data_IF_113482948686
#
_entry.id   IF_113482948686
#
_cell.length_a   1.000
_cell.length_b   1.000
_cell.length_c   1.000
_cell.angle_alpha   90.00
_cell.angle_beta   90.00
_cell.angle_gamma   90.00
#
_symmetry.space_group_name_H-M   'P 1'
#
loop_
_entity.id
_entity.type
_entity.pdbx_description
1 polymer ?
#
# COMPACT_ATOMS: atom_id res chain seq x y z
N UNK A 1 15.69 0.83 7.49
CA UNK A 1 14.25 1.20 6.52
C UNK A 1 14.11 -0.18 5.70
N UNK A 2 13.18 -0.37 5.76
CA UNK A 2 12.72 -1.55 4.29
C UNK A 2 11.87 -1.09 3.66
N UNK A 3 11.67 -1.63 2.07
CA UNK A 3 11.11 -1.48 0.97
C UNK A 3 10.05 -2.67 1.45
N UNK A 4 8.73 -2.16 1.14
CA UNK A 4 7.60 -3.13 0.53
C UNK A 4 7.18 -3.34 -0.30
N UNK A 5 6.76 -3.81 -2.06
CA UNK A 5 5.99 -3.55 -3.15
C UNK A 5 4.60 -4.53 -3.25
N UNK A 6 3.75 -4.29 -2.96
CA UNK A 6 2.27 -4.95 -3.30
C UNK A 6 1.74 -4.60 -5.10
N UNK A 7 1.45 -5.91 -5.18
CA UNK A 7 0.72 -5.29 -7.11
C UNK A 7 -0.72 -5.96 -6.69
N UNK A 8 -1.66 -5.18 -7.65
CA UNK A 8 -2.93 -5.34 -7.81
C UNK A 8 -2.89 -5.96 -9.40
N UNK A 9 -3.73 -6.40 -9.55
CA UNK A 9 -3.62 -7.90 -10.93
C UNK A 9 -4.90 -7.16 -11.65
N UNK A 10 -5.23 -6.00 -12.59
CA UNK A 10 -6.32 -4.92 -12.79
C UNK A 10 -6.70 -5.22 -14.47
N UNK A 11 -7.96 -4.77 -14.26
CA UNK A 11 -8.34 -5.08 -15.98
C UNK A 11 -7.20 -4.38 -16.59
N UNK A 12 -7.04 -4.90 -18.70
CA UNK A 12 -7.05 -4.19 -19.64
C UNK A 12 -7.40 -3.24 -19.63
N UNK A 13 -6.94 -1.89 -19.79
CA UNK A 13 -7.92 -0.90 -20.66
C UNK A 13 -8.66 0.23 -19.72
N UNK A 14 -8.27 -0.02 -18.29
CA UNK A 14 -8.36 0.65 -17.42
C UNK A 14 -7.66 1.98 -16.36
N UNK A 15 -6.82 1.85 -16.85
CA UNK A 15 -5.56 3.00 -16.40
C UNK A 15 -6.07 3.82 -15.73
N UNK A 16 -6.68 4.70 -16.33
CA UNK A 16 -7.07 6.04 -16.20
C UNK A 16 -8.17 6.10 -14.98
N UNK A 17 -8.90 5.17 -14.99
CA UNK A 17 -10.00 4.75 -14.10
C UNK A 17 -9.33 4.16 -12.71
N UNK A 18 -8.07 3.63 -12.74
CA UNK A 18 -8.03 3.32 -11.84
C UNK A 18 -6.76 4.45 -11.39
N UNK A 19 -6.12 5.60 -12.06
CA UNK A 19 -5.40 6.47 -11.83
C UNK A 19 -6.47 7.27 -10.98
N UNK A 20 -7.57 7.59 -11.13
CA UNK A 20 -8.42 8.23 -10.65
C UNK A 20 -8.85 8.25 -9.16
N UNK A 21 -8.57 6.88 -8.82
CA UNK A 21 -9.32 5.98 -7.47
C UNK A 21 -8.15 6.60 -6.74
N UNK A 22 -6.91 6.78 -7.23
CA UNK A 22 -6.24 7.21 -6.35
C UNK A 22 -5.87 8.41 -5.95
N UNK A 23 -6.43 9.32 -6.84
CA UNK A 23 -6.17 10.99 -7.10
C UNK A 23 -7.12 11.89 -6.07
N UNK A 24 -8.04 10.35 -6.07
CA UNK A 24 -8.71 11.46 -4.51
C UNK A 24 -8.25 10.85 -3.13
N UNK A 25 -6.94 10.06 -2.89
CA UNK A 25 -6.18 9.35 -1.47
C UNK A 25 -6.21 10.23 -0.58
N UNK A 26 -7.20 10.11 0.25
CA UNK A 26 -6.79 10.92 1.64
C UNK A 26 -5.32 10.00 2.72
N UNK A 27 -3.92 10.93 2.56
CA UNK A 27 -3.46 10.45 3.01
C UNK A 27 -3.29 10.43 4.71
N UNK A 28 -3.19 9.07 5.57
CA UNK A 28 -3.55 9.26 6.96
C UNK A 28 -2.78 10.63 7.59
N UNK A 29 -3.65 10.91 8.32
CA UNK A 29 -3.68 11.60 9.56
C UNK A 29 -1.25 11.79 10.17
N UNK A 30 -1.58 10.63 10.60
CA UNK A 30 -0.67 9.98 11.24
C UNK A 30 -0.22 8.84 10.71
N UNK A 31 1.63 9.08 10.38
CA UNK A 31 2.10 8.22 10.25
C UNK A 31 2.67 7.55 11.06
N UNK A 32 2.36 7.54 12.28
CA UNK A 32 3.39 6.60 13.42
C UNK A 32 1.79 5.81 13.99
N UNK A 33 2.33 4.46 14.33
CA UNK A 33 1.29 3.41 15.02
C UNK A 33 1.71 3.35 16.59
N UNK A 34 1.16 2.93 17.06
CA UNK A 34 1.62 2.79 18.74
C UNK A 34 2.22 2.13 18.96
N UNK A 35 2.62 0.98 18.23
CA UNK A 35 3.69 0.34 18.59
C UNK A 35 5.33 0.70 18.22
N UNK A 36 5.45 1.81 17.63
CA UNK A 36 6.51 2.58 17.00
C UNK A 36 6.97 2.24 15.65
N UNK A 37 6.27 1.24 14.99
CA UNK A 37 6.17 1.12 13.39
C UNK A 37 6.21 2.10 12.61
N UNK A 38 6.23 2.84 11.41
CA UNK A 38 6.45 3.94 10.90
C UNK A 38 5.83 3.64 9.63
N UNK A 39 5.20 4.58 8.92
CA UNK A 39 4.80 4.08 7.13
C UNK A 39 6.04 6.14 6.43
N UNK A 40 7.05 5.73 6.09
CA UNK A 40 7.79 6.55 5.75
C UNK A 40 7.34 7.20 4.32
N UNK A 41 6.82 6.60 3.86
CA UNK A 41 6.65 7.27 2.10
C UNK A 41 5.85 5.82 1.44
N UNK A 42 4.83 6.48 0.57
CA UNK A 42 4.06 5.76 -0.38
C UNK A 42 4.22 6.39 -1.91
N UNK A 43 4.06 5.28 -2.74
CA UNK A 43 4.09 5.54 -4.06
C UNK A 43 3.20 4.44 -5.05
N UNK A 44 2.38 5.08 -5.83
CA UNK A 44 1.50 3.82 -6.51
C UNK A 44 1.83 3.88 -8.01
N UNK A 45 2.70 3.25 -8.60
CA UNK A 45 2.94 3.51 -10.12
C UNK A 45 2.35 2.24 -10.62
N UNK A 46 1.72 2.52 -12.18
CA UNK A 46 1.22 1.62 -13.02
C UNK A 46 1.57 1.86 -14.62
N UNK A 47 1.19 0.24 -15.22
CA UNK A 47 1.78 0.36 -16.27
C UNK A 47 1.27 -0.84 -16.65
N UNK A 48 -0.01 -1.04 -18.00
CA UNK A 48 -0.65 -1.65 -18.73
C UNK A 48 -2.00 -2.05 -17.25
N UNK A 49 -2.16 -3.65 -17.31
CA UNK A 49 -2.35 -4.37 -16.51
C UNK A 49 -2.18 -4.31 -15.19
N UNK A 50 -0.83 -3.79 -14.66
CA UNK A 50 0.33 -3.81 -13.74
C UNK A 50 -0.48 -2.39 -12.84
N UNK A 51 -0.77 -2.63 -11.62
CA UNK A 51 -0.61 -1.22 -10.72
C UNK A 51 0.66 -2.37 -9.45
N UNK A 52 1.25 -0.61 -8.60
CA UNK A 52 2.02 -1.88 -7.74
C UNK A 52 2.12 -0.80 -6.79
N UNK A 53 1.74 -0.81 -5.51
CA UNK A 53 1.85 0.12 -4.89
C UNK A 53 3.37 -0.17 -3.97
N UNK A 54 4.13 0.62 -3.30
CA UNK A 54 5.61 0.94 -2.77
C UNK A 54 5.06 1.91 -1.52
N UNK A 55 5.56 0.94 -0.33
CA UNK A 55 5.40 1.77 0.81
C UNK A 55 7.17 1.31 1.69
N UNK A 56 7.35 2.60 1.90
CA UNK A 56 8.68 2.57 2.43
C UNK A 56 8.24 2.66 4.34
N UNK A 57 8.79 1.97 5.16
CA UNK A 57 8.29 1.87 5.93
C UNK A 57 9.71 1.71 7.30
N UNK A 58 9.22 1.60 8.48
CA UNK A 58 10.06 1.32 10.11
C UNK A 58 9.15 0.34 11.08
N UNK A 59 10.17 -0.38 11.50
CA UNK A 59 9.37 -1.81 12.37
C UNK A 59 8.71 -2.74 11.79
N UNK A 60 7.99 -3.11 12.17
CA UNK A 60 7.43 -4.35 11.95
C UNK A 60 6.59 -4.52 10.58
N UNK A 61 6.46 -5.14 9.95
CA UNK A 61 5.67 -5.30 8.34
C UNK A 61 4.34 -5.65 8.97
N UNK A 62 3.68 -6.43 9.67
CA UNK A 62 2.62 -6.97 9.85
C UNK A 62 1.86 -5.69 10.54
N UNK A 63 2.61 -5.04 11.78
CA UNK A 63 1.77 -3.73 12.37
C UNK A 63 1.31 -2.46 11.01
N UNK A 64 1.97 -2.61 10.49
CA UNK A 64 2.01 -1.72 9.06
C UNK A 64 1.10 -1.88 8.25
N UNK A 65 0.79 -3.69 7.84
CA UNK A 65 -0.49 -3.91 7.36
C UNK A 65 -1.30 -3.66 7.82
N UNK A 66 -1.79 -4.00 9.14
CA UNK A 66 -2.63 -3.81 9.95
C UNK A 66 -2.84 -2.24 10.43
N UNK A 67 -1.98 -1.85 10.48
CA UNK A 67 -2.46 0.16 10.56
C UNK A 67 -3.12 0.52 8.72
N UNK A 68 -2.63 -0.33 8.08
CA UNK A 68 -2.82 0.70 6.82
C UNK A 68 -4.35 -0.17 6.70
N UNK A 69 -4.60 -1.23 7.12
CA UNK A 69 -6.30 -1.81 6.84
C UNK A 69 -7.44 -1.12 7.83
N UNK A 70 -6.74 -0.24 8.93
CA UNK A 70 -7.67 0.47 9.74
C UNK A 70 -8.02 2.04 8.99
N UNK A 71 -7.36 1.89 7.96
CA UNK A 71 -7.18 3.77 7.82
C UNK A 71 -8.09 3.49 6.61
N UNK A 72 -9.28 4.89 6.95
CA UNK A 72 -9.94 4.99 5.75
C UNK A 72 -9.88 5.07 4.48
N UNK A 73 -9.24 6.03 4.20
CA UNK A 73 -8.85 5.87 2.77
C UNK A 73 -8.00 4.85 2.46
N UNK A 74 -7.52 3.77 2.85
CA UNK A 74 -6.61 2.81 2.03
C UNK A 74 -8.36 1.97 1.82
N UNK A 75 -8.76 1.63 2.90
CA UNK A 75 -10.59 0.94 2.79
C UNK A 75 -11.10 1.66 1.54
N UNK A 76 -11.30 3.06 1.26
CA UNK A 76 -12.14 3.32 0.06
C UNK A 76 -11.34 3.49 -0.95
N UNK A 77 -10.03 2.78 -1.21
CA UNK A 77 -9.31 2.89 -2.55
C UNK A 77 -9.74 1.00 -2.69
N UNK A 78 -9.42 0.44 -1.42
CA UNK A 78 -9.73 -0.90 -1.96
C UNK A 78 -11.16 -1.30 -2.25
N UNK A 79 -12.07 -0.47 -2.21
CA UNK A 79 -13.70 -0.57 -2.44
C UNK A 79 -13.54 0.37 -3.89
N UNK A 80 -13.16 0.79 -3.99
CA UNK A 80 -13.41 2.02 -5.16
C UNK A 80 -12.33 0.80 -6.60
N UNK A 81 -11.39 0.13 -6.06
CA UNK A 81 -10.44 -0.77 -7.20
C UNK A 81 -11.23 -2.10 -7.38
N UNK A 82 -12.19 -2.40 -6.62
CA UNK A 82 -12.57 -4.01 -6.60
C UNK A 82 -13.45 -4.28 -8.16
N UNK A 83 -14.06 -3.13 -8.63
CA UNK A 83 -14.47 -3.48 -10.26
C UNK A 83 -13.84 -3.55 -10.98
N UNK A 84 -12.16 -3.11 -10.90
CA UNK A 84 -11.55 -3.07 -11.79
C UNK A 84 -10.24 -4.52 -11.83
N UNK A 85 -10.47 -4.50 -10.34
CA UNK A 85 -9.39 -6.14 -10.36
C UNK A 85 -9.64 -7.24 -11.55
N UNK A 86 -9.22 -8.04 -11.40
CA UNK A 86 -9.37 -9.40 -12.57
C UNK A 86 -9.33 -10.48 -11.03
N UNK A 87 -9.17 -10.68 -10.43
CA UNK A 87 -8.85 -10.91 -9.04
C UNK A 87 -9.48 -10.63 -7.91
N UNK A 88 -10.63 -11.39 -7.28
CA UNK A 88 -11.24 -10.10 -6.41
C UNK A 88 -10.14 -10.82 -4.75
N UNK A 89 -9.72 -9.11 -4.10
CA UNK A 89 -9.15 -9.30 -2.76
C UNK A 89 -10.04 -8.99 -1.79
N UNK A 90 -9.54 -10.29 -0.78
CA UNK A 90 -10.35 -10.42 0.61
C UNK A 90 -9.45 -9.10 1.81
N UNK A 91 -10.03 -7.68 1.53
CA UNK A 91 -9.68 -6.66 2.34
C UNK A 91 -11.06 -6.39 2.97
N UNK A 92 -12.40 -6.45 3.07
CA UNK A 92 -13.13 -6.63 4.35
C UNK A 92 -12.77 -6.33 5.74
N UNK A 93 -11.96 -7.21 5.91
CA UNK A 93 -11.61 -7.07 7.37
C UNK A 93 -10.03 -7.31 7.21
N UNK A 94 -9.42 -6.96 9.01
CA UNK A 94 -7.94 -6.70 9.34
C UNK A 94 -7.36 -7.96 8.83
N UNK A 95 -7.49 -8.71 8.94
CA UNK A 95 -7.08 -10.17 8.68
C UNK A 95 -6.51 -10.72 7.13
N UNK A 96 -7.89 -10.27 6.53
CA UNK A 96 -7.86 -10.44 5.11
C UNK A 96 -7.19 -9.55 4.35
N UNK A 97 -7.10 -8.87 4.68
CA UNK A 97 -6.35 -7.64 4.19
C UNK A 97 -4.78 -7.35 4.70
N UNK A 98 -4.02 -8.11 5.84
CA UNK A 98 -3.17 -8.79 6.00
C UNK A 98 -2.62 -9.98 4.95
N UNK A 99 -3.69 -10.81 5.34
CA UNK A 99 -3.20 -12.12 4.31
C UNK A 99 -2.57 -11.73 2.48
N UNK A 100 -4.18 -10.84 2.23
CA UNK A 100 -4.03 -9.90 0.53
C UNK A 100 -2.92 -9.08 0.88
N UNK A 101 -2.32 -8.66 1.19
CA UNK A 101 -1.20 -7.55 1.38
C UNK A 101 0.10 -8.72 1.33
N UNK A 102 0.29 -9.44 1.84
CA UNK A 102 1.66 -10.61 1.69
C UNK A 102 1.24 -11.68 0.67
N UNK A 103 0.13 -11.51 0.05
CA UNK A 103 0.14 -12.35 -1.27
C UNK A 103 0.57 -12.00 -2.18
N UNK A 104 0.37 -10.38 -2.37
CA UNK A 104 0.32 -9.74 -3.47
C UNK A 104 1.72 -8.78 -3.59
N UNK A 105 3.00 -9.41 -2.61
CA UNK A 105 4.49 -9.27 -2.15
C UNK A 105 4.97 -9.26 -2.94
N UNK A 106 5.80 -7.97 -4.20
CA UNK A 106 6.79 -8.26 -4.78
C UNK A 106 8.17 -8.70 -4.03
N UNK A 107 8.63 -9.81 -4.81
CA UNK A 107 10.19 -9.71 -3.84
C UNK A 107 11.18 -8.81 -4.09
N UNK A 108 11.36 -8.47 -3.02
CA UNK A 108 12.67 -7.32 -3.00
C UNK A 108 13.72 -8.11 -3.65
N UNK A 109 14.52 -7.78 -4.27
CA UNK A 109 16.03 -7.99 -4.95
C UNK A 109 17.17 -7.49 -4.87
N UNK A 110 17.03 -6.29 -4.42
CA UNK A 110 17.87 -5.11 -3.62
C UNK A 110 17.38 -3.94 -3.26
N UNK A 111 17.76 -3.02 -2.45
CA UNK A 111 17.36 -1.97 -1.76
C UNK A 111 18.82 -0.96 -0.95
N UNK A 112 18.45 -0.39 -1.85
CA UNK A 112 19.29 0.72 -1.06
C UNK A 112 18.92 2.37 -0.56
N UNK A 113 18.84 2.98 0.58
CA UNK A 113 19.07 4.30 1.20
C UNK A 113 19.84 4.83 1.55
N UNK A 114 19.65 6.47 1.36
CA UNK A 114 21.08 7.24 1.70
C UNK A 114 20.11 7.57 3.24
N UNK A 115 20.79 7.45 4.50
CA UNK A 115 20.49 7.63 5.89
C UNK A 115 19.34 9.21 5.33
N UNK A 116 18.55 9.38 5.92
CA UNK A 116 17.82 10.65 6.28
C UNK A 116 18.11 11.29 7.46
N UNK A 117 18.24 12.45 7.51
CA UNK A 117 18.71 12.99 9.16
C UNK A 117 17.30 13.26 9.69
N UNK A 118 17.81 13.03 11.08
CA UNK A 118 16.23 12.72 11.78
C UNK A 118 15.79 14.21 11.49
N UNK A 119 14.36 14.50 11.58
CA UNK A 119 13.94 15.96 11.48
C UNK A 119 13.61 15.92 13.22
N UNK A 120 14.18 17.28 13.08
CA UNK A 120 13.89 17.64 14.90
C UNK A 120 12.92 17.41 15.69
N UNK A 121 12.59 17.30 16.57
CA UNK A 121 11.62 17.20 17.05
C UNK A 121 10.31 18.25 17.49
#
# INVERSE_FOLDING_TARGET
MPYVAITYDIKSGCEDDVAEVFADFQRPRSSVLPDGARILATAVFIRDATLVRFIEYEGDLDAVARFMANQPGVREVERKLAPYLNNPRDTGTVEGFVRTFRESMLRCVTQFAVPRSPVPA
#
